data_IF_161079667534
#
_entry.id   IF_161079667534
#
_cell.length_a   1.000
_cell.length_b   1.000
_cell.length_c   1.000
_cell.angle_alpha   90.00
_cell.angle_beta   90.00
_cell.angle_gamma   90.00
#
_symmetry.space_group_name_H-M   'P 1'
#
loop_
_entity.id
_entity.type
_entity.pdbx_description
1 polymer ?
#
# COMPACT_ATOMS: atom_id res chain seq x y z
N UNK A 1 21.44 -10.18 6.78
CA UNK A 1 20.45 -10.52 5.50
C UNK A 1 21.63 -10.09 4.35
N UNK A 2 21.20 -10.67 3.54
CA UNK A 2 21.76 -10.16 2.09
C UNK A 2 20.47 -9.32 1.39
N UNK A 3 21.23 -7.95 1.16
CA UNK A 3 20.58 -6.96 0.41
C UNK A 3 21.35 -6.94 -1.15
N UNK A 4 21.80 -8.40 -1.71
CA UNK A 4 22.27 -8.61 -2.83
C UNK A 4 20.83 -8.63 -3.86
N UNK A 5 19.96 -9.35 -3.77
CA UNK A 5 18.65 -9.69 -4.24
C UNK A 5 17.72 -7.68 -4.29
N UNK A 6 17.82 -7.10 -3.68
CA UNK A 6 17.12 -6.02 -4.11
C UNK A 6 18.25 -4.79 -5.10
N UNK A 7 17.37 -4.18 -5.92
CA UNK A 7 17.75 -3.84 -7.23
C UNK A 7 18.59 -2.18 -6.42
N UNK A 8 19.34 -1.59 -7.64
CA UNK A 8 19.75 -0.05 -7.26
C UNK A 8 18.42 0.75 -6.31
N UNK A 9 17.76 0.60 -7.01
CA UNK A 9 17.02 2.11 -6.62
C UNK A 9 15.66 1.37 -5.36
N UNK A 10 15.69 0.05 -5.14
CA UNK A 10 15.15 -0.75 -3.93
C UNK A 10 16.13 -0.23 -2.63
N UNK A 11 17.54 -0.28 -3.22
CA UNK A 11 18.73 -0.10 -1.46
C UNK A 11 18.23 1.33 -1.32
N UNK A 12 18.13 2.32 -2.71
CA UNK A 12 18.38 3.53 -2.62
C UNK A 12 17.01 4.08 -1.78
N UNK A 13 15.92 3.20 -2.11
CA UNK A 13 14.46 3.01 -0.70
C UNK A 13 14.85 2.84 0.45
N UNK A 14 15.77 1.45 0.48
CA UNK A 14 15.47 1.34 1.96
C UNK A 14 16.87 2.19 2.57
N UNK A 15 17.57 2.65 2.01
CA UNK A 15 18.87 3.76 2.91
C UNK A 15 17.83 5.08 3.11
N UNK A 16 17.26 5.31 2.25
CA UNK A 16 16.49 6.54 2.41
C UNK A 16 15.38 6.37 3.68
N UNK A 17 14.47 5.24 4.04
CA UNK A 17 13.78 4.72 5.01
C UNK A 17 14.35 4.75 6.55
N UNK A 18 15.68 3.90 6.28
CA UNK A 18 16.90 4.09 7.30
C UNK A 18 17.48 5.42 7.71
N UNK A 19 17.49 6.35 7.02
CA UNK A 19 18.14 7.45 7.16
C UNK A 19 17.81 8.97 8.25
N UNK A 20 18.58 9.15 8.87
CA UNK A 20 17.86 10.35 9.72
C UNK A 20 17.00 11.77 9.09
N UNK A 21 17.05 11.49 7.75
CA UNK A 21 16.13 12.44 6.90
C UNK A 21 14.53 12.37 7.04
N UNK A 22 13.81 10.99 7.67
CA UNK A 22 13.28 10.04 8.19
C UNK A 22 12.86 9.56 9.28
N UNK A 23 13.47 10.53 10.47
CA UNK A 23 13.40 10.55 11.91
C UNK A 23 12.78 9.92 12.45
N UNK A 24 11.23 10.41 12.16
CA UNK A 24 10.24 9.30 12.88
C UNK A 24 10.30 7.30 12.28
N UNK A 25 10.99 7.06 11.32
CA UNK A 25 11.17 5.88 11.20
C UNK A 25 12.15 5.60 11.69
N UNK A 26 12.97 5.86 12.61
CA UNK A 26 14.09 5.09 13.29
C UNK A 26 13.31 4.31 14.86
N UNK A 27 12.68 4.92 15.55
CA UNK A 27 11.53 4.52 16.51
C UNK A 27 10.86 2.99 15.66
N UNK A 28 9.89 3.53 15.00
CA UNK A 28 9.18 2.28 14.17
C UNK A 28 10.27 1.29 13.48
N UNK A 29 11.31 1.67 13.16
CA UNK A 29 12.02 -0.07 12.45
C UNK A 29 12.87 -0.44 13.73
N UNK A 30 13.14 0.22 14.94
CA UNK A 30 13.86 -0.53 15.83
C UNK A 30 12.35 -1.52 16.45
N UNK A 31 11.09 -0.88 16.63
CA UNK A 31 10.13 -1.87 16.92
C UNK A 31 9.86 -2.86 16.12
N UNK A 32 9.73 -3.31 14.91
CA UNK A 32 9.31 -3.98 13.97
C UNK A 32 10.28 -4.80 14.06
N UNK A 33 12.14 -4.65 14.20
CA UNK A 33 13.20 -5.31 14.42
C UNK A 33 13.15 -6.03 15.41
N UNK A 34 12.86 -5.50 16.58
CA UNK A 34 12.50 -6.12 18.30
C UNK A 34 11.50 -7.25 18.35
N UNK A 35 10.30 -6.76 17.47
CA UNK A 35 9.49 -7.85 17.35
C UNK A 35 9.18 -9.03 16.77
N UNK A 36 10.05 -8.83 15.25
CA UNK A 36 10.24 -9.83 14.87
C UNK A 36 11.42 -11.03 15.34
N UNK A 37 12.94 -10.02 16.35
CA UNK A 37 13.46 -10.77 16.98
C UNK A 37 13.04 -11.94 18.09
N UNK A 38 12.04 -11.49 18.66
CA UNK A 38 11.02 -12.67 19.85
C UNK A 38 10.74 -13.21 19.21
N UNK A 39 10.49 -13.49 17.47
CA UNK A 39 9.92 -14.89 17.33
C UNK A 39 10.65 -16.03 16.94
N UNK A 40 10.19 -16.83 17.21
CA UNK A 40 10.98 -18.65 17.01
C UNK A 40 11.14 -18.49 15.62
N UNK A 41 10.15 -18.30 15.01
CA UNK A 41 10.59 -18.26 13.20
C UNK A 41 10.74 -16.48 12.32
N UNK A 42 11.95 -16.35 12.41
CA UNK A 42 12.10 -15.19 12.16
C UNK A 42 11.71 -14.94 10.34
N UNK A 43 11.76 -15.80 9.43
CA UNK A 43 11.28 -15.87 8.32
C UNK A 43 9.81 -15.75 8.01
N UNK A 44 8.96 -15.97 8.33
CA UNK A 44 7.48 -16.24 8.97
C UNK A 44 7.20 -14.42 9.70
N UNK A 45 7.98 -14.59 10.66
CA UNK A 45 7.86 -13.04 11.52
C UNK A 45 7.86 -12.17 10.62
N UNK A 46 8.57 -11.62 9.64
CA UNK A 46 8.37 -10.95 8.91
C UNK A 46 7.66 -10.70 7.70
N UNK A 47 6.51 -11.46 7.83
CA UNK A 47 5.09 -11.65 6.84
C UNK A 47 4.04 -11.18 8.32
N UNK A 48 4.45 -11.78 9.36
CA UNK A 48 3.19 -11.42 10.32
C UNK A 48 3.39 -10.74 10.89
N UNK A 49 4.92 -9.51 11.24
CA UNK A 49 4.73 -7.58 11.52
C UNK A 49 3.99 -7.05 10.85
N UNK A 50 3.43 -7.11 9.89
CA UNK A 50 3.03 -6.37 8.79
C UNK A 50 1.16 -7.00 9.93
N UNK A 51 0.32 -7.30 10.51
CA UNK A 51 -0.72 -7.52 11.34
C UNK A 51 -0.53 -6.49 12.88
N UNK A 52 1.20 -6.21 13.11
CA UNK A 52 1.69 -5.53 14.28
C UNK A 52 1.42 -4.08 14.05
N UNK A 53 1.43 -3.81 12.28
CA UNK A 53 1.89 -2.24 12.73
C UNK A 53 1.12 -0.76 13.25
N UNK A 54 -0.49 -1.35 13.20
CA UNK A 54 -1.41 -0.89 14.32
C UNK A 54 -0.22 0.02 15.55
N UNK A 55 0.19 -1.04 16.23
CA UNK A 55 0.51 -1.08 17.76
C UNK A 55 2.05 -0.45 17.57
N UNK A 56 2.27 -0.97 17.15
CA UNK A 56 4.25 -0.31 16.34
C UNK A 56 4.16 0.96 16.49
N UNK A 57 3.30 1.59 15.47
CA UNK A 57 3.06 2.79 14.69
C UNK A 57 2.47 3.64 16.52
N UNK A 58 1.87 3.18 16.71
CA UNK A 58 0.63 4.00 17.85
C UNK A 58 1.96 3.72 19.08
N UNK A 59 2.87 2.91 19.57
CA UNK A 59 3.72 2.69 20.78
C UNK A 59 5.06 3.36 19.95
N UNK A 60 5.46 3.90 18.99
CA UNK A 60 6.41 4.75 18.52
C UNK A 60 6.12 6.22 18.49
N UNK A 61 4.69 6.36 18.75
CA UNK A 61 4.53 8.26 18.71
C UNK A 61 5.02 8.52 19.79
N UNK A 62 5.00 8.46 21.05
CA UNK A 62 5.94 9.10 21.58
C UNK A 62 7.44 9.77 21.69
N UNK A 63 8.34 8.25 21.00
CA UNK A 63 9.64 8.73 20.62
C UNK A 63 9.52 9.56 19.22
N UNK A 64 8.76 9.57 18.67
CA UNK A 64 8.35 10.39 17.52
C UNK A 64 7.97 11.99 17.88
N UNK A 65 6.96 12.10 18.60
CA UNK A 65 7.05 13.63 18.99
C UNK A 65 8.29 13.58 19.80
N UNK A 66 9.19 13.18 20.84
CA UNK A 66 9.77 14.03 21.02
C UNK A 66 10.80 14.26 20.45
N UNK A 67 11.09 13.47 19.31
CA UNK A 67 12.08 13.91 17.97
C UNK A 67 11.64 15.02 16.91
N UNK A 68 10.34 15.20 17.16
CA UNK A 68 9.56 16.23 16.87
C UNK A 68 9.64 17.81 17.78
N UNK A 69 9.57 17.62 18.71
CA UNK A 69 9.31 18.62 19.46
C UNK A 69 11.15 19.09 19.48
N UNK A 70 12.03 18.29 19.49
CA UNK A 70 13.84 18.73 18.94
C UNK A 70 13.76 19.94 18.04
N UNK A 71 13.11 19.29 16.44
CA UNK A 71 13.06 19.68 14.94
C UNK A 71 12.20 21.05 15.28
N UNK A 72 10.85 21.27 16.41
CA UNK A 72 10.56 22.60 16.31
C UNK A 72 11.26 23.58 17.31
N UNK A 73 12.15 22.75 18.12
CA UNK A 73 12.75 24.07 18.56
C UNK A 73 14.34 24.47 18.23
N UNK A 74 14.49 23.73 17.22
CA UNK A 74 15.47 23.89 16.08
C UNK A 74 15.09 24.80 14.64
N UNK A 75 13.83 25.42 14.75
CA UNK A 75 12.98 26.30 13.71
C UNK A 75 12.98 25.16 12.84
N UNK A 76 12.74 24.35 12.60
CA UNK A 76 12.93 23.03 11.35
C UNK A 76 11.17 23.03 10.81
N UNK A 77 10.23 22.87 11.94
CA UNK A 77 8.95 22.67 11.23
C UNK A 77 8.22 23.60 12.65
N UNK A 78 7.61 24.02 11.42
CA UNK A 78 6.27 25.73 12.43
C UNK A 78 5.14 25.35 13.00
N UNK A 79 4.86 24.15 12.45
CA UNK A 79 3.37 24.01 12.94
C UNK A 79 3.45 21.82 13.15
N UNK A 80 3.56 21.75 14.28
CA UNK A 80 3.60 20.56 15.34
C UNK A 80 2.36 19.33 14.52
N UNK A 81 1.22 20.07 14.86
CA UNK A 81 -0.22 19.27 14.62
C UNK A 81 -0.69 18.68 13.52
N UNK A 82 0.11 19.87 12.26
CA UNK A 82 0.27 19.46 10.83
C UNK A 82 1.54 17.98 10.18
N UNK A 83 2.41 18.59 11.12
CA UNK A 83 3.51 17.41 10.93
C UNK A 83 2.69 15.90 11.66
N UNK A 84 2.19 16.32 12.84
CA UNK A 84 1.98 14.52 13.51
C UNK A 84 1.22 13.97 12.45
N UNK A 85 0.00 14.80 11.85
CA UNK A 85 -1.10 14.31 10.69
C UNK A 85 -0.25 13.63 9.77
N UNK A 86 0.85 14.78 9.33
CA UNK A 86 1.21 13.97 7.75
C UNK A 86 2.30 12.90 8.34
N UNK A 87 3.22 12.50 9.63
CA UNK A 87 3.74 11.57 9.79
C UNK A 87 3.03 10.13 10.04
N UNK A 88 2.29 10.32 10.36
CA UNK A 88 1.39 8.89 10.47
C UNK A 88 1.05 8.29 9.21
N UNK A 89 0.15 8.99 8.37
CA UNK A 89 0.29 8.50 7.25
C UNK A 89 1.75 8.07 6.43
N UNK A 90 2.67 8.74 6.43
CA UNK A 90 4.26 8.51 5.94
C UNK A 90 4.45 7.57 6.78
N UNK A 91 4.27 7.33 8.24
CA UNK A 91 4.67 5.95 8.86
C UNK A 91 4.71 4.64 8.39
N UNK A 92 3.29 4.89 8.42
CA UNK A 92 2.54 3.31 7.84
C UNK A 92 2.92 3.55 6.43
N UNK A 93 2.97 4.09 5.37
CA UNK A 93 3.68 3.71 3.77
C UNK A 93 5.11 3.22 3.97
N UNK A 94 6.16 4.02 4.72
CA UNK A 94 7.27 4.04 4.73
C UNK A 94 7.53 2.00 5.75
N UNK A 95 6.78 2.10 6.44
CA UNK A 95 6.89 0.63 7.56
C UNK A 95 6.18 -0.21 6.77
N UNK A 96 5.35 -0.09 5.78
CA UNK A 96 4.99 -1.02 4.94
C UNK A 96 6.02 -1.67 3.48
N UNK A 97 6.60 -0.49 3.23
CA UNK A 97 8.05 -0.61 2.16
C UNK A 97 9.32 -1.21 2.65
N UNK A 98 9.34 -1.16 3.93
CA UNK A 98 10.44 -1.36 4.77
C UNK A 98 10.66 -2.99 5.05
N UNK A 99 9.48 -3.30 5.50
CA UNK A 99 8.81 -5.09 5.91
C UNK A 99 8.78 -5.51 4.40
N UNK A 100 8.22 -5.06 3.37
CA UNK A 100 8.24 -5.31 2.12
C UNK A 100 9.50 -5.94 1.31
N UNK A 101 10.36 -4.83 1.42
CA UNK A 101 12.06 -4.74 0.97
C UNK A 101 12.72 -5.86 1.83
N UNK A 102 12.50 -5.99 2.97
CA UNK A 102 13.56 -7.00 4.05
C UNK A 102 12.69 -8.26 4.05
N UNK A 103 11.28 -8.71 3.37
CA UNK A 103 10.94 -10.04 3.36
C UNK A 103 11.48 -10.45 1.93
N UNK A 104 11.82 -9.29 0.88
CA UNK A 104 12.02 -9.88 0.08
C UNK A 104 13.46 -10.41 0.12
N UNK A 105 14.88 -10.02 0.71
CA UNK A 105 15.83 -10.19 1.43
C UNK A 105 15.46 -11.32 2.26
N UNK A 106 14.27 -11.76 2.85
CA UNK A 106 14.43 -12.95 3.51
C UNK A 106 13.79 -14.21 2.06
N UNK A 107 13.79 -14.25 1.17
CA UNK A 107 12.84 -14.72 0.10
C UNK A 107 11.81 -15.19 0.27
N UNK A 108 10.88 -14.10 0.79
CA UNK A 108 9.65 -14.83 0.78
C UNK A 108 8.88 -14.01 -0.20
N UNK A 109 9.37 -12.69 -1.07
CA UNK A 109 8.84 -12.27 -2.40
C UNK A 109 9.90 -12.39 -3.04
N UNK A 110 9.15 -12.93 -4.56
CA UNK A 110 10.29 -13.28 -5.58
C UNK A 110 10.75 -11.84 -6.39
N UNK A 111 12.05 -12.36 -6.74
CA UNK A 111 13.06 -11.34 -7.15
C UNK A 111 12.48 -10.33 -8.00
N UNK A 112 11.52 -10.74 -9.09
CA UNK A 112 11.01 -10.21 -9.97
C UNK A 112 9.54 -9.07 -9.32
N UNK A 113 9.13 -9.28 -8.14
CA UNK A 113 8.10 -8.21 -8.01
C UNK A 113 8.58 -7.05 -7.48
N UNK A 114 8.27 -6.03 -7.36
CA UNK A 114 8.49 -4.83 -6.98
C UNK A 114 7.78 -3.81 -6.23
N UNK A 115 8.06 -3.21 -5.41
CA UNK A 115 6.78 -2.09 -4.48
C UNK A 115 8.00 -0.52 -4.44
N UNK A 116 6.94 0.50 -4.80
CA UNK A 116 7.12 1.88 -4.61
C UNK A 116 6.10 2.67 -4.69
N UNK A 117 6.72 3.60 -4.06
CA UNK A 117 5.53 4.87 -3.69
C UNK A 117 5.63 6.03 -4.79
N UNK A 118 6.93 5.83 -5.61
CA UNK A 118 7.10 6.75 -6.85
C UNK A 118 6.38 6.21 -8.17
N UNK A 119 5.55 6.82 -8.64
CA UNK A 119 4.56 6.77 -9.57
C UNK A 119 5.55 6.50 -10.84
N UNK A 120 6.06 7.16 -10.97
CA UNK A 120 6.81 7.98 -12.17
C UNK A 120 7.80 7.10 -12.41
N UNK A 121 8.17 5.62 -11.35
CA UNK A 121 9.07 4.52 -11.50
C UNK A 121 8.79 3.66 -12.02
N UNK A 122 7.61 3.40 -12.44
CA UNK A 122 6.36 2.55 -12.75
C UNK A 122 6.21 2.75 -14.47
N UNK A 123 6.80 1.26 -15.11
CA UNK A 123 6.74 1.63 -16.74
C UNK A 123 5.21 1.34 -16.76
N UNK A 124 5.00 2.34 -18.28
CA UNK A 124 3.91 2.33 -18.98
C UNK A 124 2.00 3.44 -17.75
N UNK A 125 2.52 3.34 -16.29
CA UNK A 125 1.62 3.10 -15.53
C UNK A 125 0.51 4.27 -15.62
N UNK A 126 0.70 5.53 -15.72
CA UNK A 126 -0.33 6.30 -16.21
C UNK A 126 -0.87 6.52 -17.41
N UNK A 127 -0.88 5.38 -18.49
CA UNK A 127 -1.31 5.21 -19.18
C UNK A 127 -2.60 4.45 -18.72
N UNK A 128 -2.37 3.36 -17.83
CA UNK A 128 -3.40 2.16 -17.37
C UNK A 128 -4.01 2.74 -16.48
N UNK A 129 -4.25 3.89 -15.80
CA UNK A 129 -4.83 4.78 -14.70
C UNK A 129 -5.77 6.09 -15.12
N UNK A 130 -5.49 6.73 -16.38
CA UNK A 130 -5.62 7.81 -16.66
C UNK A 130 -6.92 7.80 -16.91
N UNK A 131 -7.71 8.43 -16.42
CA UNK A 131 -9.39 8.35 -17.15
C UNK A 131 -9.38 9.87 -17.44
N UNK A 132 -10.20 10.28 -18.85
CA UNK A 132 -10.16 10.94 -19.75
C UNK A 132 -11.81 11.54 -19.14
N UNK A 133 -12.15 12.64 -18.78
CA UNK A 133 -13.54 13.51 -18.45
C UNK A 133 -13.42 14.64 -19.36
N UNK A 134 -14.61 14.56 -19.83
CA UNK A 134 -14.41 16.23 -21.17
C UNK A 134 -13.40 16.33 -21.29
N UNK A 135 -12.53 16.10 -21.93
CA UNK A 135 -10.88 16.11 -21.73
C UNK A 135 -9.81 16.72 -21.01
N UNK A 136 -10.62 16.14 -19.77
CA UNK A 136 -9.45 16.63 -18.49
C UNK A 136 -9.27 15.30 -17.91
N UNK A 137 -7.77 15.29 -17.56
CA UNK A 137 -6.93 13.72 -17.22
C UNK A 137 -7.23 13.95 -15.42
N UNK A 138 -8.10 12.79 -15.13
CA UNK A 138 -8.14 12.52 -13.80
C UNK A 138 -7.65 11.16 -13.63
N UNK A 139 -6.53 11.27 -12.01
CA UNK A 139 -6.15 10.45 -11.59
C UNK A 139 -6.40 9.98 -10.03
N UNK A 140 -6.58 8.49 -9.77
CA UNK A 140 -6.59 7.92 -8.51
C UNK A 140 -5.50 8.58 -7.75
N UNK A 141 -6.43 8.65 -6.28
CA UNK A 141 -5.14 8.63 -5.38
C UNK A 141 -4.61 7.37 -4.76
N UNK A 142 -3.41 7.00 -5.03
CA UNK A 142 -2.54 6.26 -4.75
C UNK A 142 -1.20 6.22 -3.81
N UNK A 143 -1.04 5.32 -3.17
CA UNK A 143 -0.12 5.54 -2.45
C UNK A 143 1.11 4.91 -2.43
N UNK A 144 0.89 3.65 -2.77
CA UNK A 144 1.97 2.30 -3.24
C UNK A 144 1.43 1.89 -4.27
N UNK A 145 2.56 1.31 -5.05
CA UNK A 145 2.11 0.37 -6.01
C UNK A 145 3.35 -1.05 -5.93
N UNK A 146 2.18 -2.05 -6.07
CA UNK A 146 3.36 -3.49 -6.51
C UNK A 146 3.45 -3.93 -8.21
N UNK A 147 3.92 -3.96 -8.54
CA UNK A 147 4.31 -4.76 -9.68
C UNK A 147 4.98 -5.92 -10.13
N UNK A 148 5.02 -6.33 -10.71
CA UNK A 148 5.75 -7.49 -11.72
C UNK A 148 6.62 -6.72 -12.96
N UNK A 149 7.98 -7.12 -12.45
CA UNK A 149 9.10 -6.51 -13.94
C UNK A 149 8.70 -7.68 -15.21
N UNK A 150 8.42 -7.66 -16.35
CA UNK A 150 8.38 -8.48 -16.76
C UNK A 150 9.37 -8.99 -17.53
N UNK A 151 10.73 -8.15 -17.47
CA UNK A 151 11.83 -8.11 -18.42
C UNK A 151 12.71 -9.19 -17.56
N UNK A 152 12.06 -9.36 -16.16
CA UNK A 152 13.32 -10.21 -15.69
C UNK A 152 12.16 -11.75 -15.24
N UNK A 153 11.07 -11.63 -15.84
CA UNK A 153 10.09 -12.88 -16.21
C UNK A 153 10.12 -13.63 -17.49
N UNK A 154 10.90 -12.60 -18.36
CA UNK A 154 11.11 -13.28 -19.77
C UNK A 154 9.40 -13.86 -20.27
N UNK A 155 8.47 -13.20 -20.03
CA UNK A 155 6.87 -13.40 -20.57
C UNK A 155 6.83 -12.09 -21.10
N UNK A 156 6.23 -12.14 -22.21
CA UNK A 156 5.45 -10.86 -22.99
C UNK A 156 3.79 -11.07 -22.30
N UNK A 157 3.66 -10.36 -21.40
CA UNK A 157 2.70 -10.63 -20.73
C UNK A 157 2.26 -9.15 -20.29
N UNK A 158 1.22 -8.17 -20.02
CA UNK A 158 0.47 -7.05 -20.54
C UNK A 158 1.09 -6.82 -18.55
N UNK A 159 1.51 -5.40 -18.35
CA UNK A 159 1.97 -5.26 -17.15
C UNK A 159 0.98 -5.11 -15.94
N UNK A 160 0.77 -6.14 -14.90
CA UNK A 160 0.21 -6.28 -14.21
C UNK A 160 0.55 -5.52 -12.69
N UNK A 161 -0.77 -4.70 -11.95
CA UNK A 161 -0.24 -3.81 -10.98
C UNK A 161 -1.14 -3.84 -10.13
N UNK A 162 -1.19 -3.72 -8.76
CA UNK A 162 -1.78 -3.73 -7.79
C UNK A 162 -1.49 -2.52 -7.23
N UNK A 163 -2.45 -1.15 -7.12
CA UNK A 163 -2.53 -0.15 -6.55
C UNK A 163 -3.17 -0.28 -4.80
N UNK A 164 -2.11 0.12 -4.14
CA UNK A 164 -2.73 -0.18 -2.35
C UNK A 164 -2.95 1.47 -2.11
N UNK A 165 -3.84 2.18 -1.38
CA UNK A 165 -4.00 2.96 -0.69
C UNK A 165 -4.30 2.90 0.31
N UNK A 166 -2.96 3.69 1.32
CA UNK A 166 -3.29 3.21 2.69
C UNK A 166 -3.64 4.64 3.51
N UNK A 167 -4.63 4.39 4.40
CA UNK A 167 -5.01 5.27 5.37
C UNK A 167 -5.24 4.88 6.36
N UNK A 168 -4.69 6.10 7.28
CA UNK A 168 -4.63 5.19 8.83
C UNK A 168 -6.13 5.35 9.51
N UNK A 169 -7.18 6.33 9.32
CA UNK A 169 -7.98 6.21 9.23
C UNK A 169 -9.24 6.23 8.08
N UNK A 170 -10.48 5.79 8.05
CA UNK A 170 -11.21 5.21 7.37
C UNK A 170 -12.05 6.46 6.42
N UNK A 171 -12.84 7.34 7.42
CA UNK A 171 -13.19 8.43 7.83
C UNK A 171 -13.88 8.41 5.88
N UNK A 172 -14.19 9.51 5.50
CA UNK A 172 -14.35 9.97 4.00
C UNK A 172 -13.10 9.70 3.09
N UNK A 173 -11.91 8.95 3.61
CA UNK A 173 -11.03 8.78 2.67
C UNK A 173 -11.01 7.15 1.94
N UNK A 174 -11.75 6.89 2.58
CA UNK A 174 -12.20 5.14 2.17
C UNK A 174 -13.02 5.41 0.43
N UNK A 175 -14.05 6.75 0.80
CA UNK A 175 -14.91 7.38 -0.26
C UNK A 175 -14.32 7.63 -1.64
N UNK A 176 -13.15 8.76 -1.48
CA UNK A 176 -12.40 8.39 -2.36
C UNK A 176 -11.66 7.73 -3.00
N UNK A 177 -11.12 7.01 -2.39
CA UNK A 177 -10.73 5.91 -3.77
C UNK A 177 -11.49 4.71 -3.96
N UNK A 178 -12.38 4.38 -3.43
CA UNK A 178 -13.66 3.39 -4.40
C UNK A 178 -14.19 3.85 -5.40
N UNK A 179 -13.98 5.49 -5.64
CA UNK A 179 -14.99 5.89 -6.83
C UNK A 179 -14.31 5.83 -7.94
N UNK A 180 -12.68 5.91 -7.67
CA UNK A 180 -11.61 5.49 -8.67
C UNK A 180 -12.15 4.35 -9.58
N UNK A 181 -12.12 3.34 -8.54
CA UNK A 181 -12.42 2.17 -9.38
C UNK A 181 -13.88 1.91 -9.80
N UNK A 182 -14.63 2.38 -9.04
CA UNK A 182 -15.97 2.42 -9.76
C UNK A 182 -16.13 2.99 -11.01
N UNK A 183 -14.94 4.22 -11.26
CA UNK A 183 -14.98 4.86 -12.56
C UNK A 183 -14.55 4.45 -13.68
N UNK A 184 -13.43 3.42 -13.51
CA UNK A 184 -12.79 3.27 -14.48
C UNK A 184 -13.36 1.74 -15.11
N UNK A 185 -14.49 0.86 -13.90
CA UNK A 185 -15.41 0.06 -14.30
C UNK A 185 -16.22 -0.01 -14.88
N UNK A 186 -16.92 1.58 -14.84
CA UNK A 186 -17.71 2.33 -15.44
C UNK A 186 -16.91 2.68 -17.01
N UNK A 187 -16.03 3.05 -16.94
CA UNK A 187 -15.74 3.22 -18.16
C UNK A 187 -15.19 2.32 -19.08
N UNK A 188 -15.00 0.88 -18.52
CA UNK A 188 -14.88 -0.19 -19.31
C UNK A 188 -16.26 -0.59 -20.05
N UNK A 189 -17.36 -0.86 -18.92
CA UNK A 189 -18.68 -1.51 -19.14
C UNK A 189 -19.74 -1.19 -19.32
N UNK A 190 -19.84 0.32 -19.36
CA UNK A 190 -21.13 1.41 -19.27
C UNK A 190 -20.91 2.14 -20.23
N UNK A 191 -21.49 2.06 -22.08
CA UNK A 191 -21.05 2.89 -22.74
C UNK A 191 -21.88 4.13 -22.89
N UNK A 192 -23.34 3.73 -22.08
CA UNK A 192 -24.38 4.84 -22.28
C UNK A 192 -23.91 5.54 -21.01
N UNK A 193 -23.04 5.52 -19.78
CA UNK A 193 -22.47 6.20 -18.78
C UNK A 193 -21.24 7.04 -19.21
N UNK A 194 -20.26 6.19 -20.58
CA UNK A 194 -19.29 6.86 -21.21
C UNK A 194 -19.73 8.20 -21.84
N UNK A 195 -20.53 7.99 -23.20
CA UNK A 195 -21.44 9.08 -23.60
C UNK A 195 -21.75 9.84 -23.07
N UNK A 196 -22.80 9.59 -22.16
CA UNK A 196 -23.56 10.72 -21.26
C UNK A 196 -22.38 11.85 -20.14
N UNK A 197 -21.44 11.27 -19.70
CA UNK A 197 -20.26 11.94 -19.20
C UNK A 197 -19.36 12.22 -19.96
N UNK A 198 -18.82 12.25 -21.17
CA UNK A 198 -17.77 11.73 -22.06
C UNK A 198 -16.51 11.36 -21.20
N UNK A 199 -16.80 10.47 -20.81
CA UNK A 199 -15.84 9.41 -20.26
C UNK A 199 -14.66 8.96 -21.17
N UNK A 200 -13.46 8.57 -21.18
CA UNK A 200 -13.17 7.45 -21.74
C UNK A 200 -11.60 7.31 -21.25
N UNK A 201 -11.57 5.84 -21.37
CA UNK A 201 -10.20 5.20 -20.88
C UNK A 201 -9.57 4.39 -21.70
N UNK A 202 -8.29 4.92 -21.37
CA UNK A 202 -7.32 3.74 -22.68
C UNK A 202 -7.03 2.20 -22.65
N UNK A 203 -7.17 1.71 -20.77
CA UNK A 203 -6.70 0.59 -20.66
C UNK A 203 -7.94 -0.32 -21.14
N UNK A 204 -7.22 -1.89 -21.49
CA UNK A 204 -8.38 -2.78 -21.29
C UNK A 204 -8.81 -3.27 -20.18
N UNK A 205 -8.05 -3.35 -19.45
CA UNK A 205 -8.14 -3.76 -18.04
C UNK A 205 -8.09 -2.46 -16.58
N UNK A 206 -9.12 -3.03 -15.76
CA UNK A 206 -8.86 -2.44 -14.26
C UNK A 206 -7.68 -2.67 -13.13
N UNK A 207 -7.28 -2.10 -13.55
CA UNK A 207 -5.85 -2.73 -12.17
C UNK A 207 -6.59 -3.23 -10.98
N UNK A 208 -5.57 -3.93 -10.29
CA UNK A 208 -6.58 -4.73 -9.11
C UNK A 208 -5.67 -3.29 -7.82
N UNK A 209 -7.10 -3.07 -7.29
CA UNK A 209 -7.28 -1.98 -6.32
C UNK A 209 -7.52 -2.17 -5.31
N UNK A 210 -6.53 -2.31 -4.24
CA UNK A 210 -6.36 -2.52 -3.18
C UNK A 210 -6.40 -1.48 -1.64
N UNK A 211 -7.08 -1.61 -0.83
CA UNK A 211 -6.84 -0.94 0.35
C UNK A 211 -6.21 -1.43 1.69
N UNK A 212 -5.52 -0.57 2.40
CA UNK A 212 -5.40 -0.83 3.38
C UNK A 212 -5.13 0.64 4.84
N UNK A 213 -5.17 -0.32 5.71
CA UNK A 213 -5.66 0.77 7.37
C UNK A 213 -4.91 0.23 8.25
N UNK A 214 -4.37 0.99 9.08
CA UNK A 214 -4.59 0.67 10.52
C UNK A 214 -5.05 1.04 11.47
N UNK A 215 -6.25 1.52 10.89
CA UNK A 215 -8.15 1.26 11.67
C UNK A 215 -7.78 1.80 13.45
N UNK A 216 -7.33 3.16 13.48
CA UNK A 216 -6.30 3.73 14.37
C UNK A 216 -7.76 4.50 15.25
N UNK A 217 -8.82 4.22 15.14
CA UNK A 217 -9.91 4.90 15.35
C UNK A 217 -11.07 4.05 15.26
N UNK A 218 -11.08 2.69 15.15
CA UNK A 218 -11.59 1.66 15.13
C UNK A 218 -12.89 1.82 14.54
N UNK A 219 -13.12 2.40 13.30
CA UNK A 219 -13.90 2.85 12.58
C UNK A 219 -14.52 1.78 11.60
N UNK A 220 -13.59 0.58 12.08
CA UNK A 220 -14.19 -0.70 10.81
C UNK A 220 -15.14 -1.42 11.59
N UNK A 221 -15.43 -1.14 12.60
CA UNK A 221 -16.56 -1.68 13.73
C UNK A 221 -17.70 -0.94 13.27
N UNK A 222 -17.83 0.12 12.48
CA UNK A 222 -19.02 1.24 11.96
C UNK A 222 -19.36 0.69 10.48
N UNK A 223 -21.00 -0.17 10.65
CA UNK A 223 -20.94 -1.06 9.59
C UNK A 223 -20.88 -0.76 8.16
N UNK A 224 -21.33 1.25 8.44
CA UNK A 224 -21.11 2.05 6.84
C UNK A 224 -19.80 2.02 6.25
N UNK A 225 -18.86 2.35 7.45
CA UNK A 225 -17.59 2.45 7.39
C UNK A 225 -16.82 0.85 6.53
N UNK A 226 -17.23 -0.11 7.11
CA UNK A 226 -16.59 -1.44 6.91
C UNK A 226 -16.83 -1.69 5.34
N UNK A 227 -18.69 -1.33 5.22
CA UNK A 227 -19.41 -1.55 3.92
C UNK A 227 -18.52 -0.98 2.58
N UNK A 228 -17.97 0.07 2.60
CA UNK A 228 -17.37 0.60 1.17
C UNK A 228 -16.07 -0.03 1.11
N UNK A 229 -15.27 -0.52 1.85
CA UNK A 229 -14.00 -1.47 1.72
C UNK A 229 -14.73 -2.88 0.77
N UNK A 230 -16.43 -3.41 0.69
CA UNK A 230 -16.54 -4.11 -0.50
C UNK A 230 -16.36 -3.64 -2.15
N UNK A 231 -16.09 -2.48 -2.33
CA UNK A 231 -15.64 -2.01 -3.46
C UNK A 231 -14.39 -2.26 -4.15
N UNK A 232 -13.40 -2.31 -2.87
CA UNK A 232 -12.42 -3.14 -3.39
C UNK A 232 -11.93 -4.61 -3.68
N UNK A 233 -11.12 -4.84 -4.53
CA UNK A 233 -10.63 -6.31 -4.92
C UNK A 233 -10.15 -6.51 -4.21
N UNK A 234 -9.63 -6.29 -2.89
CA UNK A 234 -9.30 -6.29 -1.43
C UNK A 234 -8.74 -5.66 -0.93
N UNK A 235 -9.22 -5.75 0.59
CA UNK A 235 -9.16 -4.88 1.96
C UNK A 235 -8.67 -5.46 3.06
N UNK A 236 -7.28 -4.83 3.92
CA UNK A 236 -6.31 -5.53 4.56
C UNK A 236 -6.32 -4.13 5.46
N UNK A 237 -5.98 -4.69 6.66
CA UNK A 237 -5.94 -4.28 8.41
C UNK A 237 -4.78 -4.67 8.81
N UNK A 238 -3.89 -3.93 9.52
CA UNK A 238 -2.38 -3.98 9.85
C UNK A 238 -2.57 -4.09 11.54
N UNK A 239 -3.68 -5.22 12.03
CA UNK A 239 -3.96 -5.55 13.04
C UNK A 239 -4.64 -7.55 12.88
N UNK A 240 -3.77 -7.50 14.25
CA UNK A 240 -4.72 -9.14 13.87
C UNK A 240 -6.21 -9.03 14.38
N UNK A 241 -6.86 -10.22 13.62
CA UNK A 241 -8.34 -10.32 13.20
C UNK A 241 -8.34 -11.99 14.03
N UNK A 242 -9.42 -11.53 14.94
CA UNK A 242 -9.46 -12.87 16.23
C UNK A 242 -10.42 -13.90 15.02
N UNK A 243 -11.25 -13.33 14.58
CA UNK A 243 -13.06 -14.03 14.11
C UNK A 243 -12.91 -13.58 12.30
N UNK A 244 -12.30 -14.39 12.19
CA UNK A 244 -12.43 -14.73 10.41
C UNK A 244 -13.59 -15.50 10.21
N UNK A 245 -14.10 -14.88 9.41
CA UNK A 245 -15.34 -16.00 8.74
C UNK A 245 -14.62 -16.07 7.27
N UNK A 246 -15.44 -17.28 6.80
CA UNK A 246 -15.28 -17.37 5.17
C UNK A 246 -15.71 -16.58 4.07
N UNK A 247 -16.42 -15.46 4.64
CA UNK A 247 -16.96 -14.43 4.14
C UNK A 247 -16.55 -12.92 4.41
N UNK A 248 -14.90 -13.04 4.77
CA UNK A 248 -14.35 -11.58 5.04
C UNK A 248 -13.79 -11.09 4.18
N UNK A 249 -14.48 -9.45 3.72
CA UNK A 249 -13.63 -8.86 2.77
C UNK A 249 -12.45 -8.26 2.76
N UNK A 250 -12.00 -8.17 4.34
CA UNK A 250 -11.10 -7.45 5.20
C UNK A 250 -9.82 -9.08 6.18
N UNK A 251 -8.52 -8.90 5.26
CA UNK A 251 -8.23 -9.43 5.74
C UNK A 251 -6.85 -8.93 6.53
N UNK A 252 -6.12 -9.85 7.07
CA UNK A 252 -5.00 -9.29 7.92
C UNK A 252 -3.76 -8.86 6.88
N UNK A 253 -3.19 -7.73 6.99
CA UNK A 253 -2.27 -7.22 6.21
C UNK A 253 -0.91 -7.95 5.70
N UNK A 254 -0.53 -8.79 6.84
CA UNK A 254 -0.05 -10.11 6.09
C UNK A 254 -0.43 -10.90 4.59
N UNK A 255 -1.81 -10.76 5.11
CA UNK A 255 -2.18 -11.50 3.52
C UNK A 255 -1.38 -10.67 2.45
N UNK A 256 -1.26 -9.29 2.22
CA UNK A 256 -1.05 -8.88 1.30
C UNK A 256 -0.05 -9.39 0.51
N UNK A 257 1.48 -9.79 0.99
CA UNK A 257 2.15 -10.87 0.13
C UNK A 257 1.48 -11.70 -0.94
N UNK A 258 1.02 -12.82 -0.31
CA UNK A 258 0.68 -13.97 -0.89
C UNK A 258 -0.42 -13.20 -1.64
N UNK A 259 -1.42 -12.63 -1.21
CA UNK A 259 -2.47 -11.95 -2.20
C UNK A 259 -1.29 -11.67 -3.69
N UNK A 260 -0.55 -10.26 -3.47
CA UNK A 260 0.16 -10.02 -4.41
C UNK A 260 1.22 -10.87 -5.35
N UNK A 261 1.42 -12.04 -4.66
CA UNK A 261 2.08 -13.22 -5.28
C UNK A 261 1.80 -13.52 -6.12
N UNK A 262 0.29 -14.06 -5.82
CA UNK A 262 -1.06 -14.97 -6.35
C UNK A 262 -1.07 -14.04 -7.68
N UNK A 263 -1.62 -12.91 -7.75
CA UNK A 263 -2.20 -12.31 -8.43
C UNK A 263 -1.38 -11.53 -9.96
N UNK A 264 0.18 -11.20 -9.27
CA UNK A 264 1.10 -11.00 -10.31
C UNK A 264 1.82 -12.43 -10.74
N UNK A 265 1.34 -13.81 -10.27
CA UNK A 265 2.25 -15.09 -10.93
C UNK A 265 1.36 -15.04 -12.24
N UNK A 266 -0.09 -14.69 -12.00
CA UNK A 266 -1.01 -15.36 -13.19
C UNK A 266 -2.14 -14.15 -13.43
N UNK A 267 -0.91 -13.26 -14.79
CA UNK A 267 -1.66 -12.27 -15.16
C UNK A 267 -2.81 -12.36 -16.27
N UNK A 268 -2.94 -13.78 -16.54
CA UNK A 268 -4.56 -14.42 -17.38
C UNK A 268 -5.77 -14.56 -16.22
N UNK A 269 -5.83 -14.63 -14.78
CA UNK A 269 -6.68 -15.06 -14.32
C UNK A 269 -7.48 -13.60 -13.75
N UNK A 270 -7.36 -12.30 -14.39
CA UNK A 270 -7.91 -11.45 -14.17
C UNK A 270 -9.04 -11.22 -15.66
N UNK A 271 -8.76 -12.06 -16.89
CA UNK A 271 -9.69 -11.94 -18.26
C UNK A 271 -10.73 -12.82 -17.85
N UNK A 272 -10.80 -13.66 -16.42
CA UNK A 272 -12.30 -14.69 -16.72
C UNK A 272 -13.13 -14.47 -15.78
N UNK A 273 -13.01 -13.51 -15.06
CA UNK A 273 -14.01 -13.18 -13.75
C UNK A 273 -15.76 -12.42 -14.24
N UNK A 274 -15.80 -12.40 -16.06
CA UNK A 274 -16.78 -11.69 -15.99
C UNK A 274 -17.23 -12.94 -17.51
#
# INVERSE_FOLDING_TARGET
>A
MSFKVLSKQEKKVLRKICSGNKYYMNPIVKRVNQWVASQKNIKEAWLLVLNQLHDIIRASQIDVEILLDQKVKQGKIENKNQAIKSIAGNAFSNALIYIFLVNKCCKNIPEWMFITSQLSSVPNFRQSININIQNEVQKPDMDIVIYANNNIKQKHTPESYIILSLKTSLRERAAQTYKWKLLMEVALHSPELCEKYNISYRSSVVPIICFATTNFYNEINNPQQRGMLKFFDRSFIAKEIIDFTEDAFIYPLSNLIPFAIEKLSNPYVQLSLF
#
